data_IF_666295478722
#
_entry.id   IF_666295478722
#
_cell.length_a   1.000
_cell.length_b   1.000
_cell.length_c   1.000
_cell.angle_alpha   90.00
_cell.angle_beta   90.00
_cell.angle_gamma   90.00
#
_symmetry.space_group_name_H-M   'P 1'
#
loop_
_entity.id
_entity.type
_entity.pdbx_description
1 polymer ?
#
# COMPACT_ATOMS: atom_id res chain seq x y z
N UNK A 1 34.30 -45.35 55.09
CA UNK A 1 33.50 -44.27 54.32
C UNK A 1 32.91 -43.79 54.28
N UNK A 2 31.26 -43.57 54.39
CA UNK A 2 30.13 -43.91 53.50
C UNK A 2 30.18 -41.79 52.85
N UNK A 3 30.13 -41.67 51.54
CA UNK A 3 29.76 -40.06 51.17
C UNK A 3 28.17 -40.06 50.99
N UNK A 4 27.53 -39.31 52.02
CA UNK A 4 26.65 -39.21 51.80
C UNK A 4 25.81 -38.14 50.47
N UNK A 5 25.02 -38.81 49.74
CA UNK A 5 24.50 -38.42 48.47
C UNK A 5 23.60 -36.91 48.62
N UNK A 6 23.73 -35.93 48.03
CA UNK A 6 22.89 -34.76 48.26
C UNK A 6 21.66 -35.15 47.81
N UNK A 7 20.30 -35.22 49.02
CA UNK A 7 19.00 -35.35 48.63
C UNK A 7 18.59 -33.69 47.82
N UNK A 8 17.95 -34.26 46.59
CA UNK A 8 17.35 -33.39 45.37
C UNK A 8 16.10 -32.99 46.43
N UNK A 9 15.82 -31.80 46.32
CA UNK A 9 14.68 -31.04 47.11
C UNK A 9 13.87 -30.74 45.91
N UNK A 10 12.87 -31.68 45.62
CA UNK A 10 11.50 -31.57 44.67
C UNK A 10 11.00 -30.30 44.69
N UNK A 11 10.13 -29.68 43.94
CA UNK A 11 9.76 -28.72 43.72
C UNK A 11 8.41 -28.92 45.10
N UNK A 12 7.47 -27.66 45.32
CA UNK A 12 6.48 -28.13 46.01
C UNK A 12 5.21 -27.71 45.46
N UNK A 13 4.30 -27.78 46.00
CA UNK A 13 3.00 -27.58 45.53
C UNK A 13 2.13 -26.25 45.29
N UNK A 14 2.99 -25.42 46.69
CA UNK A 14 2.79 -24.12 46.29
C UNK A 14 3.68 -23.39 45.61
N UNK A 15 4.67 -23.48 45.35
CA UNK A 15 5.83 -23.08 44.35
C UNK A 15 5.27 -23.09 42.52
N UNK A 16 4.58 -24.32 42.42
CA UNK A 16 3.96 -24.79 41.39
C UNK A 16 2.60 -23.71 41.28
N UNK A 17 2.08 -23.71 42.69
CA UNK A 17 0.85 -22.58 41.94
C UNK A 17 1.35 -21.45 42.18
N UNK A 18 2.05 -21.19 42.51
CA UNK A 18 2.36 -19.56 42.61
C UNK A 18 3.06 -18.89 41.19
N UNK A 19 3.68 -19.92 41.04
CA UNK A 19 4.41 -19.93 39.05
C UNK A 19 3.35 -19.92 38.29
N UNK A 20 2.04 -20.77 38.47
CA UNK A 20 0.84 -20.65 37.45
C UNK A 20 0.82 -19.37 37.43
N UNK A 21 -0.03 -18.99 38.89
CA UNK A 21 -0.69 -17.22 39.43
C UNK A 21 0.02 -16.45 38.42
N UNK A 22 1.69 -16.37 38.93
CA UNK A 22 2.27 -15.51 37.66
C UNK A 22 2.25 -15.84 36.53
N UNK A 23 2.45 -16.73 35.90
CA UNK A 23 2.23 -16.73 34.96
C UNK A 23 1.16 -16.96 33.79
N UNK A 24 -0.04 -16.94 34.49
CA UNK A 24 -1.97 -16.86 34.18
C UNK A 24 -1.90 -15.06 34.27
N UNK A 25 -1.53 -14.10 35.24
CA UNK A 25 -1.11 -12.58 35.41
C UNK A 25 -0.56 -12.13 33.75
N UNK A 26 0.86 -12.60 33.90
CA UNK A 26 1.26 -12.46 33.11
C UNK A 26 1.10 -12.50 31.06
N UNK A 27 -0.14 -13.56 31.54
CA UNK A 27 -0.36 -14.00 29.78
C UNK A 27 -1.77 -12.79 29.90
N UNK A 28 -2.54 -12.79 30.88
CA UNK A 28 -3.42 -11.48 30.92
C UNK A 28 -3.14 -9.98 30.56
N UNK A 29 -1.90 -9.71 30.80
CA UNK A 29 -1.31 -8.30 30.27
C UNK A 29 -1.17 -8.08 29.19
N UNK A 30 -0.50 -9.31 29.05
CA UNK A 30 0.46 -9.49 27.19
C UNK A 30 -0.39 -9.43 26.41
N UNK A 31 -1.82 -10.08 26.63
CA UNK A 31 -2.52 -10.21 25.05
C UNK A 31 -3.27 -8.77 24.69
N UNK A 32 -3.58 -7.79 25.50
CA UNK A 32 -4.18 -6.38 25.80
C UNK A 32 -3.37 -5.62 24.76
N UNK A 33 -2.20 -5.95 24.74
CA UNK A 33 -0.92 -4.67 24.10
C UNK A 33 -0.74 -5.31 22.81
N UNK A 34 -1.03 -7.00 22.73
CA UNK A 34 -0.69 -6.86 20.83
C UNK A 34 -1.14 -6.26 19.91
N UNK A 35 -2.52 -6.43 19.81
CA UNK A 35 -3.32 -5.81 18.77
C UNK A 35 -2.80 -4.82 18.26
N UNK A 36 -2.53 -3.50 19.18
CA UNK A 36 -2.41 -2.74 19.21
C UNK A 36 -1.18 -1.91 18.56
N UNK A 37 -0.33 -2.80 18.92
CA UNK A 37 1.08 -2.93 18.60
C UNK A 37 1.24 -3.40 16.86
N UNK A 38 0.42 -3.79 16.62
CA UNK A 38 0.68 -4.75 15.08
C UNK A 38 -0.10 -3.87 14.63
N UNK A 39 -1.24 -3.48 14.45
CA UNK A 39 -1.65 -2.40 13.96
C UNK A 39 -0.48 -0.99 13.46
N UNK A 40 0.31 -0.72 14.08
CA UNK A 40 0.88 0.37 14.32
C UNK A 40 1.98 0.11 13.36
N UNK A 41 2.58 -1.47 13.17
CA UNK A 41 3.48 -1.78 12.47
C UNK A 41 3.10 -1.77 10.97
N UNK A 42 1.88 -1.85 10.83
CA UNK A 42 1.29 -2.48 9.26
C UNK A 42 1.08 -1.21 9.21
N UNK A 43 0.50 -0.19 9.65
CA UNK A 43 0.65 1.81 8.94
C UNK A 43 2.13 1.82 8.20
N UNK A 44 3.19 1.84 9.34
CA UNK A 44 4.10 2.01 9.10
C UNK A 44 5.22 1.29 8.13
N UNK A 45 4.81 0.16 7.96
CA UNK A 45 4.87 -0.40 7.00
C UNK A 45 4.15 -0.28 5.54
N UNK A 46 3.02 0.43 5.13
CA UNK A 46 2.58 0.89 4.29
C UNK A 46 3.02 2.56 3.95
N UNK A 47 3.45 3.16 5.15
CA UNK A 47 4.18 4.50 4.87
C UNK A 47 5.66 4.18 4.54
N UNK A 48 6.43 3.08 4.58
CA UNK A 48 7.61 2.85 3.90
C UNK A 48 7.57 2.52 2.45
N UNK A 49 6.61 1.92 1.95
CA UNK A 49 6.07 1.42 0.99
C UNK A 49 5.80 2.86 0.35
N UNK A 50 4.80 3.46 0.79
CA UNK A 50 4.51 5.04 -0.03
C UNK A 50 5.72 5.90 0.05
N UNK A 51 6.84 5.74 1.19
CA UNK A 51 7.61 6.41 0.16
C UNK A 51 8.72 6.07 -0.39
N UNK A 52 9.03 4.64 -0.80
CA UNK A 52 9.29 3.76 -1.89
C UNK A 52 9.25 4.49 -2.82
N UNK A 53 7.72 4.27 -3.50
CA UNK A 53 6.85 4.47 -4.34
C UNK A 53 7.28 5.99 -4.59
N UNK A 54 7.09 6.78 -4.33
CA UNK A 54 7.08 8.61 -4.14
C UNK A 54 8.62 8.69 -4.74
N UNK A 55 9.68 7.62 -4.26
CA UNK A 55 11.05 7.92 -4.94
C UNK A 55 11.00 7.43 -5.91
N UNK A 56 10.34 6.21 -6.47
CA UNK A 56 10.60 5.49 -7.52
C UNK A 56 9.94 6.82 -8.69
N UNK A 57 8.79 6.79 -8.26
CA UNK A 57 8.17 8.07 -9.22
C UNK A 57 8.85 9.54 -8.90
N UNK A 58 9.58 10.16 -8.54
CA UNK A 58 10.20 11.17 -8.35
C UNK A 58 11.90 10.69 -9.75
N UNK A 59 12.08 9.36 -9.30
CA UNK A 59 13.16 9.20 -10.34
C UNK A 59 12.84 9.09 -11.54
N UNK A 60 11.32 8.34 -12.11
CA UNK A 60 10.77 7.99 -13.07
C UNK A 60 10.62 9.60 -13.77
N UNK A 61 9.73 10.56 -13.50
CA UNK A 61 9.97 11.83 -13.88
C UNK A 61 10.80 12.84 -14.09
N UNK A 62 12.31 12.40 -13.38
CA UNK A 62 13.52 13.07 -13.80
C UNK A 62 14.41 12.20 -14.87
N UNK A 63 14.13 11.29 -15.50
CA UNK A 63 14.46 10.62 -17.00
C UNK A 63 14.07 11.16 -17.78
N UNK A 64 14.65 11.96 -19.03
CA UNK A 64 14.06 12.81 -20.15
C UNK A 64 13.34 12.14 -20.85
N UNK A 65 13.28 10.49 -21.08
CA UNK A 65 12.52 9.46 -21.96
C UNK A 65 11.43 9.60 -21.23
N UNK A 66 10.33 10.02 -20.38
CA UNK A 66 9.44 9.75 -19.22
C UNK A 66 8.63 11.31 -19.43
N UNK A 67 9.42 12.45 -19.68
CA UNK A 67 9.09 13.46 -19.61
C UNK A 67 8.09 13.99 -18.17
N UNK A 68 7.03 13.30 -17.56
CA UNK A 68 6.11 13.75 -16.58
C UNK A 68 6.14 12.49 -15.66
N UNK A 69 5.99 12.78 -14.29
CA UNK A 69 4.93 11.80 -13.37
C UNK A 69 4.34 10.48 -14.49
N UNK A 70 3.85 9.49 -13.60
CA UNK A 70 2.60 8.69 -14.70
C UNK A 70 1.20 9.53 -14.42
N UNK A 71 0.76 9.32 -15.81
CA UNK A 71 -1.08 10.13 -15.55
C UNK A 71 -1.90 9.50 -14.88
N UNK A 72 -2.70 10.15 -14.37
CA UNK A 72 -3.90 9.76 -13.56
C UNK A 72 -4.73 8.45 -14.12
N UNK A 73 -4.61 8.97 -15.42
CA UNK A 73 -5.83 7.71 -16.43
C UNK A 73 -4.92 7.17 -17.92
N UNK A 74 -5.04 6.16 -17.71
CA UNK A 74 -4.37 5.35 -18.99
C UNK A 74 -4.95 5.18 -20.00
N UNK A 75 -5.11 6.06 -21.06
CA UNK A 75 -5.63 6.30 -22.17
C UNK A 75 -4.34 6.33 -23.58
N UNK A 76 -4.99 5.87 -24.70
CA UNK A 76 -3.85 6.04 -25.86
C UNK A 76 -3.33 7.33 -25.86
N UNK A 77 -3.98 8.77 -25.34
CA UNK A 77 -4.11 10.03 -25.72
C UNK A 77 -2.78 10.34 -24.79
N UNK A 78 -3.03 9.71 -23.25
CA UNK A 78 -2.00 9.69 -22.49
C UNK A 78 -0.98 9.35 -22.27
N UNK A 79 -0.85 7.46 -23.23
CA UNK A 79 0.29 6.71 -23.47
C UNK A 79 -0.06 6.33 -24.43
N UNK A 80 0.50 6.66 -25.66
CA UNK A 80 0.07 5.88 -27.04
C UNK A 80 0.60 5.07 -27.79
N UNK A 81 0.01 3.71 -28.24
CA UNK A 81 0.41 2.34 -28.36
C UNK A 81 0.38 1.71 -27.47
N UNK A 82 -0.53 1.79 -26.51
CA UNK A 82 -1.28 1.29 -25.41
C UNK A 82 -2.25 0.24 -25.50
N UNK A 83 -3.19 0.75 -26.07
CA UNK A 83 -4.43 -0.04 -26.56
C UNK A 83 -5.57 -0.12 -25.76
N UNK A 84 -5.05 0.25 -24.62
CA UNK A 84 -6.18 -0.23 -23.51
C UNK A 84 -7.19 0.89 -23.33
N UNK A 85 -8.64 0.20 -23.72
CA UNK A 85 -10.52 0.51 -23.53
C UNK A 85 -10.01 1.64 -22.11
N UNK A 86 -10.20 3.17 -22.54
CA UNK A 86 -10.83 3.64 -21.12
C UNK A 86 -11.78 2.59 -20.01
N UNK A 87 -11.19 2.75 -19.17
CA UNK A 87 -11.78 2.17 -17.91
C UNK A 87 -11.53 3.74 -16.91
N UNK A 88 -12.59 3.71 -16.16
CA UNK A 88 -12.59 4.52 -14.83
C UNK A 88 -12.14 4.58 -13.84
N UNK A 89 -11.97 2.87 -13.48
CA UNK A 89 -11.67 3.03 -12.19
C UNK A 89 -10.31 2.35 -11.96
N UNK A 90 -9.69 2.76 -11.06
CA UNK A 90 -8.34 2.09 -10.99
C UNK A 90 -7.23 2.66 -10.97
N UNK A 91 -7.87 3.28 -12.09
CA UNK A 91 -6.65 4.20 -13.41
C UNK A 91 -5.35 4.54 -12.87
N UNK A 92 -5.40 5.05 -11.68
CA UNK A 92 -4.20 6.00 -11.50
C UNK A 92 -3.44 4.98 -10.59
N UNK A 93 -3.29 4.04 -9.97
CA UNK A 93 -2.68 3.03 -9.62
C UNK A 93 -2.13 2.12 -9.96
N UNK A 94 -2.70 1.37 -11.39
CA UNK A 94 -2.60 0.77 -12.65
C UNK A 94 -1.45 1.55 -13.09
N UNK A 95 -1.66 3.11 -13.79
CA UNK A 95 -0.92 3.63 -14.26
C UNK A 95 0.64 3.44 -13.51
N UNK A 96 0.79 3.72 -12.31
CA UNK A 96 2.04 3.64 -11.97
C UNK A 96 2.86 2.74 -11.60
N UNK A 97 1.60 0.97 -11.51
CA UNK A 97 2.53 0.27 -11.44
C UNK A 97 3.19 -0.16 -13.14
N UNK A 98 2.40 0.20 -14.19
CA UNK A 98 2.53 -0.22 -15.41
C UNK A 98 3.78 0.87 -15.98
N UNK A 99 3.68 2.27 -15.58
CA UNK A 99 5.05 2.77 -16.26
C UNK A 99 5.97 2.34 -14.83
N UNK A 100 6.05 2.04 -13.77
CA UNK A 100 7.55 1.81 -13.23
C UNK A 100 8.23 0.64 -13.89
N UNK A 101 7.34 -0.22 -14.23
CA UNK A 101 8.14 -1.85 -14.23
C UNK A 101 7.50 -2.23 -15.83
N UNK A 102 7.37 -1.42 -16.91
CA UNK A 102 7.70 -1.49 -18.44
C UNK A 102 9.03 -2.34 -18.72
N UNK A 103 8.38 -2.74 -19.48
CA UNK A 103 9.96 -3.61 -20.14
C UNK A 103 11.11 -2.80 -20.50
N UNK A 104 12.42 -2.99 -19.99
CA UNK A 104 13.29 -2.16 -20.18
C UNK A 104 13.70 -0.65 -18.97
N UNK A 105 12.83 -0.48 -18.72
CA UNK A 105 12.61 0.37 -16.98
C UNK A 105 13.43 -0.16 -16.35
N UNK A 106 14.40 0.86 -16.02
CA UNK A 106 15.12 0.36 -14.07
C UNK A 106 13.79 1.41 -13.18
N UNK A 107 13.64 0.64 -12.23
CA UNK A 107 12.79 0.89 -10.99
C UNK A 107 13.45 0.61 -9.75
N UNK A 108 13.52 1.69 -8.89
CA UNK A 108 13.81 1.10 -7.26
C UNK A 108 13.01 0.72 -6.18
N UNK A 109 11.56 0.76 -7.30
CA UNK A 109 10.57 -0.27 -6.26
C UNK A 109 10.64 -1.45 -7.37
N UNK A 110 10.27 -2.78 -6.82
CA UNK A 110 10.12 -3.82 -6.70
C UNK A 110 8.73 -4.36 -5.73
N UNK A 111 7.57 -4.82 -6.81
CA UNK A 111 6.35 -5.36 -6.34
C UNK A 111 7.05 -6.13 -5.27
N UNK A 112 7.83 -7.53 -5.37
CA UNK A 112 8.48 -7.89 -4.68
C UNK A 112 9.01 -7.82 -3.07
N UNK A 113 9.37 -6.72 -3.25
CA UNK A 113 9.61 -6.28 -1.78
C UNK A 113 8.68 -5.50 -0.79
N UNK A 114 7.43 -5.43 -1.31
CA UNK A 114 6.31 -5.22 -0.49
C UNK A 114 6.20 -6.52 0.33
N UNK A 115 5.90 -5.96 1.77
CA UNK A 115 6.02 -7.05 2.90
C UNK A 115 4.69 -7.84 3.26
N UNK A 116 3.93 -7.26 2.79
CA UNK A 116 2.51 -8.02 2.87
C UNK A 116 1.73 -8.85 1.79
N UNK A 117 0.88 -9.97 2.26
CA UNK A 117 0.86 -11.14 1.49
C UNK A 117 -0.31 -10.19 0.32
N UNK A 118 -0.97 -10.69 -0.65
CA UNK A 118 -1.57 -10.34 -1.53
C UNK A 118 -1.38 -8.82 -1.86
N UNK A 119 -0.07 -8.30 -1.82
CA UNK A 119 -0.25 -6.54 -2.07
C UNK A 119 -0.94 -6.48 -3.52
N UNK A 120 -0.86 -7.68 -4.76
CA UNK A 120 -1.30 -6.91 -5.71
C UNK A 120 -2.49 -7.87 -6.00
N UNK A 121 -3.60 -7.34 -6.93
CA UNK A 121 -4.42 -8.21 -7.27
C UNK A 121 -5.08 -7.20 -8.77
N UNK A 122 -5.99 -7.86 -9.43
CA UNK A 122 -6.38 -7.42 -10.68
C UNK A 122 -7.82 -7.66 -10.73
N UNK A 123 -8.22 -6.41 -9.63
CA UNK A 123 -10.28 -6.45 -9.08
C UNK A 123 -10.97 -6.19 -10.58
N UNK A 124 -10.31 -5.32 -10.79
CA UNK A 124 -11.54 -5.53 -12.19
C UNK A 124 -11.33 -6.34 -13.76
N UNK A 125 -10.05 -7.23 -13.40
CA UNK A 125 -10.25 -8.03 -14.28
C UNK A 125 -9.68 -7.92 -15.65
N UNK A 126 -9.12 -6.69 -15.90
CA UNK A 126 -8.56 -5.81 -16.60
C UNK A 126 -7.36 -6.41 -17.54
N UNK A 127 -7.51 -6.05 -19.02
CA UNK A 127 -6.03 -6.41 -19.58
C UNK A 127 -5.82 -5.38 -20.90
N UNK A 128 -4.86 -5.34 -20.97
CA UNK A 128 -4.34 -4.89 -22.01
C UNK A 128 -4.13 -5.27 -23.32
N UNK A 129 -3.87 -4.98 -24.61
CA UNK A 129 -4.20 -5.82 -25.84
C UNK A 129 -2.50 -6.15 -26.27
N UNK A 130 -1.55 -6.27 -25.46
CA UNK A 130 -0.03 -6.35 -25.83
C UNK A 130 0.27 -6.48 -24.49
N UNK A 131 1.93 -6.90 -24.52
CA UNK A 131 2.54 -7.38 -22.85
C UNK A 131 3.21 -5.76 -22.80
N UNK A 132 2.77 -5.62 -21.68
CA UNK A 132 3.43 -4.23 -21.14
C UNK A 132 4.19 -4.14 -19.65
N UNK A 133 3.73 -5.11 -18.95
CA UNK A 133 4.76 -5.44 -17.90
C UNK A 133 5.45 -6.44 -17.79
N UNK A 134 6.57 -6.60 -17.15
CA UNK A 134 7.64 -7.62 -16.76
C UNK A 134 7.52 -8.34 -15.62
N UNK A 135 6.63 -7.94 -14.83
CA UNK A 135 6.19 -8.18 -13.46
C UNK A 135 4.48 -8.98 -14.14
N UNK A 136 4.39 -9.61 -12.92
CA UNK A 136 3.25 -10.81 -12.83
C UNK A 136 2.56 -11.95 -13.50
N UNK A 137 1.78 -12.58 -12.89
CA UNK A 137 1.47 -14.27 -13.79
C UNK A 137 1.11 -14.03 -15.14
N UNK A 138 -0.25 -12.74 -15.24
CA UNK A 138 -0.03 -12.43 -17.13
C UNK A 138 0.30 -10.90 -17.30
N UNK A 139 1.42 -11.16 -17.92
CA UNK A 139 1.88 -9.84 -18.33
C UNK A 139 1.16 -8.61 -18.86
N UNK A 140 -0.02 -8.67 -19.22
CA UNK A 140 -0.72 -8.47 -20.34
C UNK A 140 -2.03 -7.96 -19.29
N UNK A 141 -1.97 -8.13 -17.70
CA UNK A 141 -3.02 -7.54 -16.61
C UNK A 141 -2.59 -6.32 -16.55
N UNK A 142 -4.01 -5.03 -16.16
CA UNK A 142 -3.19 -4.00 -15.42
C UNK A 142 -3.42 -4.56 -13.76
N UNK A 143 -2.83 -4.66 -12.88
CA UNK A 143 -2.80 -5.21 -11.82
C UNK A 143 -2.79 -3.96 -10.49
N UNK A 144 -3.36 -3.83 -9.72
CA UNK A 144 -3.74 -2.56 -8.86
C UNK A 144 -2.75 -3.17 -7.51
N UNK A 145 -1.83 -2.12 -7.33
CA UNK A 145 -1.25 -2.34 -5.92
C UNK A 145 -2.07 -2.02 -4.47
N UNK A 146 -2.54 -3.04 -3.63
CA UNK A 146 -2.75 -3.09 -2.84
C UNK A 146 -2.39 -2.35 -1.43
N UNK A 147 -3.14 -1.67 0.08
CA UNK A 147 -2.47 -1.57 1.34
C UNK A 147 -2.20 -2.90 1.75
N UNK A 148 -2.44 -2.64 3.09
CA UNK A 148 -2.04 -4.00 3.94
C UNK A 148 -3.73 -4.21 4.07
N UNK A 149 -4.79 -3.25 3.93
CA UNK A 149 -6.04 -3.87 4.56
C UNK A 149 -7.02 -4.18 2.98
N UNK A 150 -5.87 -3.93 1.98
CA UNK A 150 -6.67 -4.40 1.05
C UNK A 150 -7.48 -3.50 -0.01
N UNK A 151 -7.23 -2.44 0.38
CA UNK A 151 -7.63 -1.19 -0.65
C UNK A 151 -6.48 -1.32 -1.97
N UNK A 152 -6.97 -1.10 -2.98
CA UNK A 152 -6.55 -0.03 -3.57
C UNK A 152 -5.42 1.01 -3.46
N UNK A 153 -4.09 1.35 -3.81
CA UNK A 153 -3.57 3.06 -3.56
C UNK A 153 -4.67 3.87 -4.58
N UNK A 154 -4.72 5.24 -4.18
CA UNK A 154 -5.10 6.16 -4.99
C UNK A 154 -4.35 7.12 -5.16
N UNK A 155 -3.76 7.56 -6.73
CA UNK A 155 -3.62 8.29 -7.45
C UNK A 155 -3.85 9.27 -8.31
N UNK A 156 -3.22 10.19 -7.96
CA UNK A 156 -3.39 11.65 -8.60
C UNK A 156 -2.34 12.38 -9.01
N UNK A 157 -2.25 12.42 -10.58
CA UNK A 157 -1.24 13.74 -10.99
C UNK A 157 -2.15 14.74 -10.74
N UNK A 158 -0.77 16.00 -10.86
CA UNK A 158 -1.05 17.39 -10.43
C UNK A 158 -1.59 18.02 -11.36
N UNK A 159 -1.61 17.91 -12.45
CA UNK A 159 -2.51 18.24 -13.60
C UNK A 159 -3.89 18.53 -13.58
N UNK A 160 -4.67 16.72 -12.75
CA UNK A 160 -5.71 16.36 -12.82
C UNK A 160 -6.50 16.73 -11.61
N UNK A 161 -5.87 17.32 -10.47
CA UNK A 161 -6.57 17.82 -9.19
C UNK A 161 -8.05 18.07 -8.95
N UNK A 162 -8.23 19.20 -10.38
CA UNK A 162 -9.18 20.06 -10.37
C UNK A 162 -9.92 19.11 -11.19
N UNK A 163 -9.71 18.12 -11.87
CA UNK A 163 -10.40 17.62 -13.08
C UNK A 163 -10.86 16.35 -12.83
N UNK A 164 -10.50 15.64 -11.28
CA UNK A 164 -10.38 14.62 -11.02
C UNK A 164 -12.07 14.23 -10.49
N UNK A 165 -12.53 14.85 -9.80
CA UNK A 165 -13.93 14.91 -9.50
C UNK A 165 -14.77 14.56 -10.56
N UNK A 166 -14.93 15.64 -11.51
CA UNK A 166 -15.34 15.35 -12.61
C UNK A 166 -15.23 14.35 -13.91
N UNK A 167 -14.38 13.85 -13.94
CA UNK A 167 -13.75 13.08 -14.60
C UNK A 167 -13.81 11.18 -13.77
N UNK A 168 -14.63 11.32 -12.89
CA UNK A 168 -14.30 10.18 -11.69
C UNK A 168 -12.89 9.24 -11.62
N UNK A 169 -11.94 10.23 -11.63
CA UNK A 169 -10.83 9.40 -11.52
C UNK A 169 -10.21 9.18 -10.21
N UNK A 170 -11.00 9.44 -8.81
CA UNK A 170 -10.56 8.54 -7.94
C UNK A 170 -11.51 7.30 -7.53
N UNK A 171 -12.54 6.81 -8.63
CA UNK A 171 -13.62 5.85 -8.47
C UNK A 171 -12.47 4.19 -8.11
N UNK A 172 -12.63 3.91 -7.00
CA UNK A 172 -11.61 2.54 -6.97
C UNK A 172 -12.45 1.13 -6.73
N UNK A 173 -12.62 0.18 -7.33
CA UNK A 173 -12.74 -1.14 -7.17
C UNK A 173 -12.46 -1.38 -5.77
N UNK A 174 -12.73 -1.65 -4.70
CA UNK A 174 -11.70 -2.64 -3.74
C UNK A 174 -12.61 -3.71 -3.88
N UNK A 175 -12.02 -5.03 -2.78
CA UNK A 175 -12.27 -6.30 -2.11
C UNK A 175 -14.11 -5.92 -1.58
N UNK A 176 -14.17 -5.08 -0.77
CA UNK A 176 -15.33 -4.95 -0.53
C UNK A 176 -16.34 -4.64 -1.44
N UNK A 177 -15.86 -3.76 -2.56
CA UNK A 177 -17.08 -2.62 -2.85
C UNK A 177 -16.16 -1.78 -3.44
N UNK A 178 -17.10 -0.63 -4.18
CA UNK A 178 -16.78 0.73 -4.47
C UNK A 178 -16.03 2.04 -3.27
N UNK A 179 -15.10 2.30 -3.46
CA UNK A 179 -14.66 3.48 -2.43
C UNK A 179 -14.58 4.67 -3.72
N UNK A 180 -14.20 5.70 -2.84
CA UNK A 180 -14.06 7.05 -3.66
C UNK A 180 -13.32 7.64 -3.25
N UNK A 181 -11.60 8.09 -3.85
CA UNK A 181 -10.69 9.07 -3.72
C UNK A 181 -10.44 10.50 -4.29
N UNK A 182 -10.15 11.34 -3.21
CA UNK A 182 -10.29 12.71 -4.27
C UNK A 182 -8.48 13.30 -3.56
N UNK A 183 -7.89 14.13 -4.38
CA UNK A 183 -6.98 14.79 -4.26
C UNK A 183 -7.10 15.75 -2.91
N UNK A 184 -6.59 15.70 -2.24
CA UNK A 184 -6.21 15.97 -0.94
C UNK A 184 -5.78 18.12 -1.30
N UNK A 185 -6.82 18.82 -0.59
CA UNK A 185 -6.24 20.06 -0.14
C UNK A 185 -6.03 20.39 1.66
N UNK A 186 -4.73 21.50 1.46
CA UNK A 186 -4.49 21.91 2.97
C UNK A 186 -6.08 22.55 3.58
N UNK A 187 -6.29 23.03 4.50
CA UNK A 187 -6.58 23.83 5.51
C UNK A 187 -7.20 25.35 4.54
N UNK A 188 -6.04 25.67 4.28
CA UNK A 188 -6.32 27.06 3.20
C UNK A 188 -6.67 27.06 1.94
N UNK A 189 -7.00 25.67 1.74
CA UNK A 189 -7.62 25.47 0.51
C UNK A 189 -6.39 25.08 -0.85
N UNK A 190 -5.51 24.81 -0.95
CA UNK A 190 -3.76 24.77 -1.96
C UNK A 190 -4.05 23.53 -1.68
N UNK A 191 -4.10 23.00 -2.96
CA UNK A 191 -3.80 21.21 -3.28
C UNK A 191 -2.51 20.70 -2.30
N UNK A 192 -2.17 19.56 -1.89
CA UNK A 192 -0.98 19.16 -1.39
C UNK A 192 -0.13 18.95 -2.54
N UNK A 193 1.09 18.63 -2.93
CA UNK A 193 2.28 18.54 -4.05
C UNK A 193 1.73 18.64 -5.36
N UNK A 194 1.65 20.06 -5.25
CA UNK A 194 0.88 21.06 -6.55
C UNK A 194 1.82 21.00 -7.87
N UNK A 195 2.91 20.49 -7.66
CA UNK A 195 3.75 20.59 -9.05
C UNK A 195 4.19 18.91 -9.04
N UNK A 196 3.37 18.06 -8.39
CA UNK A 196 3.56 16.76 -8.38
C UNK A 196 2.58 15.46 -8.85
N UNK A 197 2.42 14.72 -7.53
CA UNK A 197 1.39 13.61 -7.41
C UNK A 197 1.33 13.58 -6.20
N UNK A 198 -0.01 12.89 -5.51
CA UNK A 198 -0.39 12.50 -4.48
C UNK A 198 -0.78 11.08 -4.47
N UNK A 199 0.01 10.33 -3.71
CA UNK A 199 -0.05 8.60 -3.48
C UNK A 199 -0.96 8.66 -1.71
N UNK A 200 -1.66 8.17 -2.16
CA UNK A 200 -2.72 7.69 -0.95
C UNK A 200 -3.16 6.43 -0.54
N UNK A 201 -2.94 5.60 0.57
CA UNK A 201 -3.52 4.75 1.15
C UNK A 201 -4.65 5.08 1.81
N UNK A 202 -5.88 4.44 2.00
CA UNK A 202 -6.79 4.27 2.62
C UNK A 202 -6.79 4.09 4.12
N UNK A 203 -6.32 3.68 4.47
CA UNK A 203 -5.46 3.38 5.96
C UNK A 203 -6.75 1.79 6.30
N UNK A 204 -7.04 2.15 7.98
CA UNK A 204 -7.49 0.82 8.33
C UNK A 204 -8.60 0.82 8.57
N UNK A 205 -9.39 1.98 7.54
CA UNK A 205 -10.71 2.40 7.74
C UNK A 205 -11.50 1.87 6.22
N UNK A 206 -10.52 1.63 5.77
CA UNK A 206 -10.40 1.22 4.01
C UNK A 206 -11.27 2.65 3.66
N UNK A 207 -11.47 3.72 4.25
CA UNK A 207 -12.16 4.87 3.61
C UNK A 207 -11.23 6.06 3.06
N UNK A 208 -11.05 6.65 1.77
CA UNK A 208 -10.14 7.89 1.42
C UNK A 208 -10.65 8.90 1.98
N UNK A 209 -9.77 9.78 1.91
CA UNK A 209 -10.31 11.27 2.11
C UNK A 209 -10.64 11.14 4.27
N UNK A 210 -10.00 10.37 4.88
CA UNK A 210 -10.10 10.21 6.25
C UNK A 210 -9.12 10.88 7.38
N UNK A 211 -9.09 10.30 8.51
CA UNK A 211 -8.07 10.87 9.38
C UNK A 211 -6.65 9.56 9.63
N UNK A 212 -6.96 8.63 8.93
CA UNK A 212 -5.97 7.61 9.15
C UNK A 212 -5.02 7.07 7.85
N UNK A 213 -5.67 7.60 6.70
CA UNK A 213 -5.53 8.33 5.32
C UNK A 213 -3.14 7.80 5.22
N UNK A 214 -3.08 6.93 4.74
CA UNK A 214 -1.35 7.58 4.40
C UNK A 214 -1.08 7.72 3.44
N UNK A 215 -0.44 9.07 3.10
CA UNK A 215 -0.22 9.92 2.19
C UNK A 215 1.61 10.04 2.22
N UNK A 216 1.65 10.42 0.47
CA UNK A 216 2.94 10.79 0.56
C UNK A 216 3.88 12.11 0.69
N UNK A 217 2.73 12.72 1.76
CA UNK A 217 2.85 14.45 2.09
C UNK A 217 2.13 14.74 3.43
N UNK A 218 2.65 15.79 4.26
CA UNK A 218 2.58 15.71 5.86
C UNK A 218 0.56 16.82 5.20
N UNK A 219 -0.41 15.66 6.70
CA UNK A 219 -1.66 16.37 6.12
C UNK A 219 -1.84 17.54 7.65
#
# INVERSE_FOLDING_TARGET
MSRSMPRDHGFTLIELLVVMAIVALLAGIGLLGIPAMLRSSEAEAVKTVVTQIAAALEAYSSNPKNGDFPPTALSNDAMPGFGVSRNDKNTGIESVMLCLHRPNMTTSFDIEDVPWPDAMDNLDQDRTRVTLTDFGRDNRNLYELLDWWGTPFAYFHHRDYDSAAVKNMGRINGLDGIVKAKPWKSPKGFWYRRNGFQLISAGPDGVFNTGDDITNFER
#
